data_IF_044530615300
#
_entry.id   IF_044530615300
#
_cell.length_a   1.000
_cell.length_b   1.000
_cell.length_c   1.000
_cell.angle_alpha   90.00
_cell.angle_beta   90.00
_cell.angle_gamma   90.00
#
_symmetry.space_group_name_H-M   'P 1'
#
loop_
_entity.id
_entity.type
_entity.pdbx_description
1 polymer ?
#
# COMPACT_ATOMS: atom_id res chain seq x y z
N UNK A 1 26.15 -12.69 0.12
CA UNK A 1 25.02 -13.55 -1.22
C UNK A 1 24.39 -12.42 -1.47
N UNK A 2 24.86 -11.67 -3.23
CA UNK A 2 24.06 -10.62 -3.84
C UNK A 2 22.40 -11.30 -4.10
N UNK A 3 21.55 -10.94 -3.61
CA UNK A 3 20.11 -11.12 -4.56
C UNK A 3 20.48 -10.56 -5.89
N UNK A 4 20.21 -12.02 -6.85
CA UNK A 4 20.42 -11.41 -8.42
C UNK A 4 18.86 -11.20 -8.28
N UNK A 5 18.52 -9.74 -8.71
CA UNK A 5 17.53 -9.42 -9.17
C UNK A 5 17.65 -9.35 -10.79
N UNK A 6 16.42 -10.01 -11.51
CA UNK A 6 16.21 -10.25 -12.69
C UNK A 6 15.41 -8.73 -12.95
N UNK A 7 15.63 -8.11 -13.49
CA UNK A 7 15.11 -6.39 -14.18
C UNK A 7 13.82 -6.91 -15.01
N UNK A 8 13.64 -8.40 -15.46
CA UNK A 8 12.57 -8.38 -16.22
C UNK A 8 12.21 -9.55 -15.84
N UNK A 9 10.74 -9.58 -15.67
CA UNK A 9 9.73 -11.02 -15.26
C UNK A 9 10.18 -12.77 -16.07
N UNK A 10 11.14 -13.19 -15.26
CA UNK A 10 10.80 -14.96 -15.75
C UNK A 10 10.37 -15.36 -14.73
N UNK A 11 9.14 -16.01 -15.55
CA UNK A 11 7.75 -16.55 -15.13
C UNK A 11 8.02 -18.08 -15.58
N UNK A 12 9.41 -18.42 -15.65
CA UNK A 12 9.83 -19.86 -15.48
C UNK A 12 10.26 -19.90 -14.08
N UNK A 13 11.00 -19.35 -13.46
CA UNK A 13 11.68 -19.31 -12.29
C UNK A 13 10.34 -18.61 -11.42
N UNK A 14 9.27 -18.60 -11.08
CA UNK A 14 8.43 -17.70 -10.80
C UNK A 14 7.52 -18.97 -10.39
N UNK A 15 6.79 -18.10 -8.75
CA UNK A 15 6.48 -19.32 -8.16
C UNK A 15 5.10 -19.72 -8.52
N UNK A 16 4.38 -20.87 -8.74
CA UNK A 16 2.90 -21.17 -8.94
C UNK A 16 1.93 -19.91 -8.84
N UNK A 17 1.81 -19.31 -7.42
CA UNK A 17 1.26 -18.72 -6.80
C UNK A 17 1.61 -17.21 -7.91
N UNK A 18 2.75 -16.72 -7.83
CA UNK A 18 3.74 -15.49 -8.53
C UNK A 18 3.07 -15.16 -9.63
N UNK A 19 2.89 -16.64 -10.53
CA UNK A 19 2.47 -16.37 -11.69
C UNK A 19 0.89 -16.01 -11.84
N UNK A 20 0.24 -16.75 -11.12
CA UNK A 20 -1.24 -16.73 -11.36
C UNK A 20 -1.41 -15.36 -11.05
N UNK A 21 -0.77 -15.05 -9.55
CA UNK A 21 -1.04 -12.86 -9.58
C UNK A 21 -0.72 -12.13 -10.40
N UNK A 22 0.53 -12.39 -11.21
CA UNK A 22 0.91 -11.78 -12.25
C UNK A 22 -0.23 -11.92 -13.56
N UNK A 23 -0.75 -13.12 -13.71
CA UNK A 23 -1.81 -13.23 -14.99
C UNK A 23 -3.06 -12.31 -14.28
N UNK A 24 -3.62 -12.00 -12.84
CA UNK A 24 -4.59 -11.79 -12.72
C UNK A 24 -4.71 -9.92 -12.82
N UNK A 25 -3.10 -9.61 -12.96
CA UNK A 25 -2.85 -8.31 -13.23
C UNK A 25 -2.10 -8.01 -14.63
N UNK A 26 -1.80 -8.67 -15.64
CA UNK A 26 -1.59 -7.89 -16.53
C UNK A 26 -2.55 -7.27 -17.71
N UNK A 27 -4.16 -7.41 -17.46
CA UNK A 27 -4.84 -6.21 -18.01
C UNK A 27 -4.83 -5.20 -17.15
N UNK A 28 -4.32 -5.09 -16.10
CA UNK A 28 -4.84 -3.80 -15.10
C UNK A 28 -3.52 -2.57 -15.98
N UNK A 29 -4.60 -1.92 -15.96
CA UNK A 29 -3.83 -0.07 -16.97
C UNK A 29 -2.44 -0.09 -16.07
N UNK A 30 -2.29 0.01 -14.54
CA UNK A 30 -1.24 0.56 -13.99
C UNK A 30 0.10 -0.62 -14.42
N UNK A 31 -0.17 -1.79 -13.82
CA UNK A 31 0.59 -2.86 -14.11
C UNK A 31 1.22 -3.01 -15.48
N UNK A 32 0.65 -2.55 -17.02
CA UNK A 32 0.96 -2.27 -18.18
C UNK A 32 2.32 -1.48 -18.40
N UNK A 33 2.18 -0.56 -17.92
CA UNK A 33 2.96 0.70 -17.57
C UNK A 33 4.22 0.92 -16.89
N UNK A 34 4.37 -0.15 -16.24
CA UNK A 34 5.53 -0.61 -15.35
C UNK A 34 6.15 -2.30 -15.41
N UNK A 35 7.38 -2.29 -15.15
CA UNK A 35 7.96 -3.97 -15.14
C UNK A 35 7.92 -4.47 -14.17
N UNK A 36 7.34 -5.90 -14.11
CA UNK A 36 7.71 -7.12 -13.66
C UNK A 36 9.09 -6.94 -13.22
N UNK A 37 9.99 -7.70 -12.41
CA UNK A 37 10.98 -7.59 -12.24
C UNK A 37 10.74 -9.64 -11.29
N UNK A 38 11.80 -10.37 -11.47
CA UNK A 38 11.96 -11.75 -10.31
C UNK A 38 13.15 -11.78 -9.46
N UNK A 39 12.44 -11.88 -8.05
CA UNK A 39 13.74 -12.53 -7.31
C UNK A 39 13.95 -13.69 -7.07
N UNK A 40 15.21 -13.99 -6.55
CA UNK A 40 15.77 -15.78 -6.27
C UNK A 40 14.92 -16.50 -5.91
N UNK A 41 13.89 -16.25 -4.86
CA UNK A 41 13.03 -17.40 -4.42
C UNK A 41 11.50 -17.40 -4.92
N UNK A 42 11.64 -16.62 -6.62
CA UNK A 42 10.49 -16.97 -7.59
C UNK A 42 9.54 -15.83 -7.33
N UNK A 43 9.65 -15.01 -6.46
CA UNK A 43 8.91 -14.03 -6.35
C UNK A 43 8.79 -13.17 -7.54
N UNK A 44 7.57 -12.56 -8.02
CA UNK A 44 7.55 -11.44 -8.61
C UNK A 44 7.49 -10.36 -7.88
N UNK A 45 8.18 -8.76 -8.71
CA UNK A 45 7.82 -7.75 -8.12
C UNK A 45 7.33 -6.43 -9.25
N UNK A 46 6.15 -5.82 -8.69
CA UNK A 46 5.70 -4.80 -10.07
C UNK A 46 6.12 -3.29 -8.82
N UNK A 47 6.89 -2.75 -9.74
CA UNK A 47 7.31 -1.58 -9.43
C UNK A 47 6.99 -0.14 -9.68
N UNK A 48 6.16 0.57 -9.41
CA UNK A 48 5.31 1.33 -9.75
C UNK A 48 5.86 3.02 -8.91
N UNK A 49 6.16 3.77 -10.09
CA UNK A 49 6.79 5.18 -9.57
C UNK A 49 6.21 6.30 -10.18
N UNK A 50 5.32 6.27 -10.76
CA UNK A 50 4.49 7.09 -11.78
C UNK A 50 2.94 6.88 -11.53
N UNK A 51 1.96 7.49 -10.78
CA UNK A 51 1.40 7.51 -10.81
C UNK A 51 0.00 7.32 -12.17
N UNK A 52 -1.24 6.84 -12.23
CA UNK A 52 -1.83 7.12 -13.32
C UNK A 52 -2.07 8.25 -14.34
N UNK A 53 -1.82 9.28 -13.60
CA UNK A 53 -1.35 10.71 -14.17
C UNK A 53 -0.79 10.96 -15.29
N UNK A 54 0.67 9.90 -15.16
CA UNK A 54 2.24 10.25 -15.87
C UNK A 54 2.71 10.98 -14.25
N UNK A 55 2.64 11.75 -13.37
CA UNK A 55 3.27 12.17 -12.44
C UNK A 55 4.28 11.50 -11.57
N UNK A 56 5.43 11.68 -10.91
CA UNK A 56 6.05 10.92 -10.35
C UNK A 56 5.51 10.98 -8.96
N UNK A 57 5.32 9.75 -8.40
CA UNK A 57 4.96 9.51 -6.90
C UNK A 57 6.11 8.80 -6.07
N UNK A 58 5.41 8.94 -4.71
CA UNK A 58 6.49 7.81 -3.81
C UNK A 58 6.49 6.09 -4.45
N UNK A 59 7.27 5.56 -4.91
CA UNK A 59 7.44 3.88 -5.31
C UNK A 59 6.36 3.32 -4.13
N UNK A 60 5.48 2.52 -4.86
CA UNK A 60 4.80 1.53 -4.09
C UNK A 60 4.99 0.49 -5.53
N UNK A 61 5.50 -0.55 -4.38
CA UNK A 61 6.04 -2.12 -4.77
C UNK A 61 4.75 -3.24 -4.58
N UNK A 62 4.00 -3.83 -5.40
CA UNK A 62 3.25 -5.00 -5.72
C UNK A 62 3.96 -6.61 -5.69
N UNK A 63 3.94 -6.63 -4.41
CA UNK A 63 5.01 -8.19 -4.64
C UNK A 63 3.86 -9.29 -4.88
N UNK A 64 4.58 -10.49 -5.82
CA UNK A 64 3.76 -11.66 -5.24
C UNK A 64 4.83 -13.09 -5.08
N UNK A 65 4.46 -13.13 -3.57
CA UNK A 65 5.61 -14.29 -3.12
C UNK A 65 5.11 -15.91 -3.74
N UNK A 66 5.40 -16.70 -2.40
CA UNK A 66 5.12 -18.08 -2.94
C UNK A 66 3.50 -18.34 -2.67
N UNK A 67 3.08 -17.77 -2.05
CA UNK A 67 1.40 -17.78 -1.57
C UNK A 67 0.94 -16.58 -0.90
N UNK A 68 1.53 -15.36 -1.10
CA UNK A 68 0.59 -13.92 -1.07
C UNK A 68 0.96 -12.75 -1.94
N UNK A 69 0.27 -12.04 -2.17
CA UNK A 69 0.37 -10.72 -2.06
C UNK A 69 0.62 -9.11 -1.74
N UNK A 70 1.34 -8.76 -1.94
CA UNK A 70 1.80 -7.59 -0.75
C UNK A 70 1.76 -6.15 -2.01
N UNK A 71 0.89 -5.68 -1.26
CA UNK A 71 1.47 -3.47 -1.46
C UNK A 71 2.28 -3.03 -0.59
N UNK A 72 3.19 -2.88 -0.67
CA UNK A 72 4.30 -2.23 -0.26
C UNK A 72 4.44 -0.74 -0.44
N UNK A 73 4.69 0.16 0.61
CA UNK A 73 5.31 1.68 0.65
C UNK A 73 6.53 1.75 1.13
N UNK A 74 6.97 2.62 1.35
CA UNK A 74 7.84 3.20 2.11
C UNK A 74 7.85 2.97 3.62
N UNK A 75 6.47 3.07 4.10
CA UNK A 75 6.60 2.93 5.44
C UNK A 75 4.66 2.20 6.02
N UNK A 76 4.52 1.83 4.77
CA UNK A 76 3.47 0.63 5.23
C UNK A 76 3.12 -0.42 4.44
N UNK A 77 2.62 -1.45 5.02
CA UNK A 77 2.71 -2.93 4.08
C UNK A 77 1.31 -3.01 4.22
N UNK A 78 0.58 -3.69 3.28
CA UNK A 78 -0.50 -4.97 3.59
C UNK A 78 -0.13 -5.96 2.54
N UNK A 79 -0.11 -7.53 3.15
CA UNK A 79 -0.48 -8.72 2.75
C UNK A 79 -1.71 -9.27 3.01
N UNK A 80 -1.91 -10.40 1.75
CA UNK A 80 -2.98 -10.82 1.33
C UNK A 80 -2.46 -12.05 0.72
N UNK A 81 -3.40 -13.24 0.10
CA UNK A 81 -5.02 -13.44 1.24
C UNK A 81 -4.90 -13.16 2.38
N UNK A 82 -5.95 -12.91 2.84
CA UNK A 82 -6.05 -13.21 4.45
C UNK A 82 -6.96 -14.43 4.68
N UNK A 83 -6.93 -15.19 5.55
CA UNK A 83 -7.43 -16.73 6.08
C UNK A 83 -8.80 -16.80 5.84
N UNK A 84 -8.68 -17.52 4.10
CA UNK A 84 -10.29 -17.57 3.94
C UNK A 84 -10.38 -16.54 2.46
N UNK A 85 -9.44 -15.41 2.57
CA UNK A 85 -9.66 -15.02 1.38
C UNK A 85 -9.17 -15.77 -0.30
N UNK A 86 -10.03 -15.72 -1.23
CA UNK A 86 -9.98 -16.37 -2.75
C UNK A 86 -8.79 -14.90 -3.31
N UNK A 87 -7.75 -15.47 -4.11
CA UNK A 87 -7.01 -15.05 -5.01
C UNK A 87 -7.89 -13.31 -5.47
N UNK A 88 -8.51 -13.32 -6.13
CA UNK A 88 -9.49 -12.71 -6.77
C UNK A 88 -9.55 -11.42 -5.85
N UNK A 89 -10.25 -11.72 -4.76
CA UNK A 89 -10.63 -10.90 -3.84
C UNK A 89 -9.17 -10.27 -2.95
N UNK A 90 -7.94 -10.72 -3.18
CA UNK A 90 -6.92 -10.77 -2.82
C UNK A 90 -6.05 -9.33 -3.87
N UNK A 91 -6.45 -9.50 -5.31
CA UNK A 91 -5.89 -8.58 -6.01
C UNK A 91 -6.76 -7.77 -6.43
N UNK A 92 -7.96 -7.46 -6.06
CA UNK A 92 -8.82 -6.47 -5.98
C UNK A 92 -8.61 -6.14 -4.80
N UNK A 93 -8.21 -6.09 -3.52
CA UNK A 93 -8.24 -5.38 -2.76
C UNK A 93 -7.18 -4.80 -2.73
N UNK A 94 -5.45 -5.51 -3.25
CA UNK A 94 -4.40 -4.30 -4.28
C UNK A 94 -4.71 -3.45 -4.52
N UNK A 95 -5.46 -3.81 -5.47
CA UNK A 95 -5.85 -2.53 -6.90
C UNK A 95 -6.49 -1.51 -6.53
N UNK A 96 -7.41 -1.86 -5.17
CA UNK A 96 -8.52 -0.64 -4.54
C UNK A 96 -7.36 0.07 -3.49
N UNK A 97 -6.58 -0.38 -3.23
CA UNK A 97 -5.47 0.27 -2.27
C UNK A 97 -4.82 0.88 -3.00
N UNK A 98 -4.22 0.75 -3.86
CA UNK A 98 -3.46 0.76 -5.26
C UNK A 98 -4.11 2.36 -5.74
N UNK A 99 -5.26 2.30 -5.73
CA UNK A 99 -5.94 3.71 -6.29
C UNK A 99 -6.31 4.53 -5.41
N UNK A 100 -6.53 4.05 -4.25
CA UNK A 100 -6.71 5.16 -3.31
C UNK A 100 -5.41 5.72 -2.36
N UNK A 101 -4.55 4.97 -2.54
CA UNK A 101 -3.22 5.52 -2.67
C UNK A 101 -2.92 6.79 -3.40
N UNK A 102 -2.61 6.42 -4.93
CA UNK A 102 -2.90 7.59 -5.79
C UNK A 102 -3.78 8.70 -5.54
N UNK A 103 -4.93 8.36 -5.74
CA UNK A 103 -5.94 9.13 -4.76
C UNK A 103 -5.96 10.48 -3.37
N UNK A 104 -4.47 10.32 -2.56
CA UNK A 104 -4.76 10.62 -1.48
C UNK A 104 -5.54 10.36 -0.37
N UNK A 105 -6.11 9.15 -0.64
CA UNK A 105 -7.08 8.96 0.19
C UNK A 105 -6.71 7.76 1.54
N UNK A 106 -5.51 7.79 1.63
CA UNK A 106 -4.98 6.56 2.65
C UNK A 106 -4.37 7.68 3.41
N UNK A 107 -4.08 7.65 4.92
CA UNK A 107 -3.73 8.36 5.86
C UNK A 107 -3.84 7.23 6.61
N UNK A 108 -1.91 7.21 6.94
CA UNK A 108 -1.46 6.40 7.46
C UNK A 108 -0.97 6.96 8.70
N UNK A 109 -1.04 6.36 9.62
CA UNK A 109 -0.24 6.76 11.20
C UNK A 109 1.23 5.92 11.43
N UNK A 110 2.09 6.57 11.29
CA UNK A 110 3.96 6.21 11.65
C UNK A 110 4.26 6.36 13.01
N UNK A 111 4.68 5.02 13.90
CA UNK A 111 5.35 5.25 14.75
C UNK A 111 6.70 5.01 15.18
N UNK A 112 7.44 6.25 15.33
CA UNK A 112 8.74 6.41 15.55
C UNK A 112 9.05 6.47 17.19
N UNK A 113 10.64 5.44 17.45
CA UNK A 113 11.16 5.06 18.58
C UNK A 113 12.63 5.89 18.37
N UNK A 114 13.45 5.98 19.16
CA UNK A 114 14.83 6.40 19.15
C UNK A 114 15.41 6.93 17.84
N UNK A 115 14.40 7.55 17.46
CA UNK A 115 14.73 8.28 16.02
C UNK A 115 14.80 7.22 15.08
N UNK A 116 13.89 6.20 14.99
CA UNK A 116 13.97 5.29 14.15
C UNK A 116 12.46 4.56 13.74
N UNK A 117 12.40 4.70 12.75
CA UNK A 117 10.42 4.19 12.18
C UNK A 117 10.50 2.69 12.86
N UNK A 118 9.19 2.65 13.75
CA UNK A 118 8.82 1.09 14.00
C UNK A 118 7.28 0.33 13.54
N UNK A 119 7.34 1.37 13.05
CA UNK A 119 5.79 0.66 12.05
C UNK A 119 5.06 1.61 11.85
N UNK A 120 4.25 1.16 11.00
CA UNK A 120 3.02 1.74 10.34
C UNK A 120 1.47 1.34 10.68
N UNK A 121 0.38 2.15 10.61
CA UNK A 121 -0.90 1.26 10.36
C UNK A 121 -1.41 2.18 9.34
N UNK A 122 -2.50 1.96 8.72
CA UNK A 122 -3.64 2.63 8.23
C UNK A 122 -5.00 3.18 9.18
N UNK A 123 -5.11 4.73 8.83
CA UNK A 123 -5.91 5.15 9.64
C UNK A 123 -7.67 5.01 9.00
N UNK A 124 -8.63 4.92 9.40
CA UNK A 124 -9.99 4.94 9.64
C UNK A 124 -10.12 6.54 9.81
N UNK A 125 -10.22 6.97 8.30
CA UNK A 125 -10.48 8.26 8.17
C UNK A 125 -12.06 8.97 8.68
N UNK A 126 -12.91 7.98 8.48
CA UNK A 126 -14.68 8.17 9.15
C UNK A 126 -14.13 7.99 10.42
N UNK A 127 -13.55 7.33 11.05
CA UNK A 127 -13.30 7.96 12.68
C UNK A 127 -12.66 9.39 13.01
N UNK A 128 -11.84 9.72 12.72
CA UNK A 128 -11.03 10.83 12.33
C UNK A 128 -11.97 12.34 12.70
N UNK A 129 -13.44 12.09 11.80
CA UNK A 129 -14.00 13.64 11.97
C UNK A 129 -15.15 13.75 13.13
N UNK A 130 -14.57 12.54 14.67
CA UNK A 130 -15.57 12.66 15.60
C UNK A 130 -15.09 13.15 16.75
N UNK A 131 -13.32 12.74 16.02
CA UNK A 131 -12.29 13.45 17.53
C UNK A 131 -12.33 15.12 17.22
N UNK A 132 -12.40 15.30 16.09
CA UNK A 132 -12.38 16.95 16.09
C UNK A 132 -13.51 17.75 16.26
N UNK A 133 -14.61 16.93 16.10
CA UNK A 133 -15.80 17.73 16.70
C UNK A 133 -15.80 17.80 18.09
N UNK A 134 -15.24 17.34 18.99
CA UNK A 134 -14.87 17.40 20.32
C UNK A 134 -14.25 18.48 21.22
N UNK A 135 -13.26 19.07 20.13
CA UNK A 135 -12.93 20.04 20.37
C UNK A 135 -13.06 21.55 20.49
N UNK A 136 -14.25 22.07 19.57
CA UNK A 136 -14.47 22.99 19.34
C UNK A 136 -15.42 23.68 20.35
N UNK A 137 -15.87 22.97 21.33
CA UNK A 137 -16.83 23.88 22.37
C UNK A 137 -15.67 23.48 23.78
N UNK A 138 -14.95 24.60 23.92
CA UNK A 138 -15.02 25.18 25.16
C UNK A 138 -13.86 26.81 25.25
N UNK A 139 -15.20 26.87 24.58
CA UNK A 139 -14.95 28.70 25.28
C UNK A 139 -16.24 29.37 25.77
N UNK A 140 -16.08 28.74 27.08
CA UNK A 140 -17.15 29.47 28.23
C UNK A 140 -16.80 30.92 28.54
N UNK A 141 -17.27 31.81 27.72
CA UNK A 141 -16.82 33.32 28.12
C UNK A 141 -17.78 33.39 29.15
N UNK A 142 -17.50 34.29 30.46
CA UNK A 142 -18.26 35.47 30.98
C UNK A 142 -17.15 36.24 31.71
N UNK A 143 -17.23 37.26 31.52
CA UNK A 143 -17.78 38.64 31.71
C UNK A 143 -17.56 38.99 32.68
N UNK A 144 -16.82 40.31 32.85
CA UNK A 144 -16.58 41.17 33.77
C UNK A 144 -17.88 41.85 34.19
N UNK A 145 -17.44 42.37 35.23
CA UNK A 145 -18.75 43.20 35.98
C UNK A 145 -18.19 43.65 36.76
N UNK A 146 -17.97 45.31 36.46
CA UNK A 146 -17.69 46.39 37.13
C UNK A 146 -18.62 47.53 37.40
N UNK A 147 -19.10 48.07 37.67
CA UNK A 147 -18.47 49.07 38.73
C UNK A 147 -18.63 48.46 40.57
#
# INVERSE_FOLDING_TARGET
MKSMIAEHADLGRASAWARRVHAALDGWEIARRVRWSTWEGGELLLEIETAPTGIPCERVSIVATADRIGFLTRTFGLQVPLPGQTLERAVEDVKALTRKWFAGEVVIASYWGEGQWRGSTMVDTRQQTVSKSRRRFSTTTRSSRSP
#
